data_IF_559611495647
#
_entry.id   IF_559611495647
#
_cell.length_a   1.000
_cell.length_b   1.000
_cell.length_c   1.000
_cell.angle_alpha   90.00
_cell.angle_beta   90.00
_cell.angle_gamma   90.00
#
_symmetry.space_group_name_H-M   'P 1'
#
loop_
_entity.id
_entity.type
_entity.pdbx_description
1 polymer ?
#
# COMPACT_ATOMS: atom_id res chain seq x y z
N UNK A 1 -12.10 0.34 0.32
CA UNK A 1 -11.28 -0.02 0.75
C UNK A 1 -9.96 0.71 0.77
N UNK A 2 -8.76 0.85 1.76
CA UNK A 2 -7.91 1.98 2.19
C UNK A 2 -6.23 1.16 1.73
N UNK A 3 -5.81 1.98 1.63
CA UNK A 3 -4.60 1.54 1.27
C UNK A 3 -3.27 2.27 2.56
N UNK A 4 -3.03 1.24 3.13
CA UNK A 4 -1.84 1.01 4.23
C UNK A 4 -0.33 0.76 3.43
N UNK A 5 0.57 0.79 4.65
CA UNK A 5 1.80 0.59 4.77
C UNK A 5 2.55 -0.63 5.52
N UNK A 6 3.19 -1.42 5.22
CA UNK A 6 4.31 -2.39 6.39
C UNK A 6 5.64 -1.19 6.47
N UNK A 7 5.50 -0.84 7.69
CA UNK A 7 6.88 -0.67 8.03
C UNK A 7 7.71 -0.92 9.34
N UNK A 8 8.83 -1.07 8.91
CA UNK A 8 9.65 -2.16 9.79
C UNK A 8 8.20 -3.26 10.93
N UNK A 9 8.18 -3.91 10.39
CA UNK A 9 6.92 -4.72 10.99
C UNK A 9 5.45 -4.46 11.29
N UNK A 10 5.57 -2.99 11.10
CA UNK A 10 4.04 -2.31 11.67
C UNK A 10 3.45 -2.04 10.49
N UNK A 11 2.15 -2.44 10.69
CA UNK A 11 1.41 -1.75 9.23
C UNK A 11 0.93 -0.42 9.90
N UNK A 12 0.41 0.53 8.66
CA UNK A 12 0.37 1.53 9.05
C UNK A 12 -1.33 2.02 8.09
N UNK A 13 -1.66 2.80 8.48
CA UNK A 13 -3.42 3.29 7.76
C UNK A 13 -3.58 4.95 7.75
N UNK A 14 -3.58 5.43 6.88
CA UNK A 14 -3.61 7.03 6.76
C UNK A 14 -5.24 6.85 7.31
N UNK A 15 -4.97 8.09 7.99
CA UNK A 15 -6.08 8.67 9.06
C UNK A 15 -7.45 8.80 8.19
N UNK A 16 -7.54 9.61 7.17
CA UNK A 16 -8.43 10.12 6.74
C UNK A 16 -9.34 9.33 5.78
N UNK A 17 -8.84 8.02 5.48
CA UNK A 17 -9.30 7.14 5.08
C UNK A 17 -9.78 6.04 5.98
N UNK A 18 -9.26 5.87 6.98
CA UNK A 18 -9.93 5.26 8.10
C UNK A 18 -11.28 5.81 8.83
N UNK A 19 -11.18 6.87 8.96
CA UNK A 19 -12.34 7.99 8.91
C UNK A 19 -12.93 7.97 8.35
N UNK A 20 -13.04 8.19 7.09
CA UNK A 20 -14.18 7.70 6.11
C UNK A 20 -14.86 6.58 6.25
N UNK A 21 -14.07 5.61 6.04
CA UNK A 21 -14.67 4.04 6.10
C UNK A 21 -15.56 4.14 7.94
N UNK A 22 -15.01 4.45 8.68
CA UNK A 22 -15.51 4.55 10.04
C UNK A 22 -16.15 5.38 10.75
N UNK A 23 -16.96 6.36 9.56
CA UNK A 23 -18.31 7.43 9.89
C UNK A 23 -16.95 8.59 10.51
N UNK A 24 -16.17 9.01 11.17
CA UNK A 24 -15.37 9.83 11.85
C UNK A 24 -14.87 11.18 11.59
N UNK A 25 -15.17 11.54 12.21
CA UNK A 25 -15.06 13.64 11.75
C UNK A 25 -13.59 13.43 11.55
N UNK A 26 -12.37 13.89 10.82
CA UNK A 26 -11.29 14.08 10.25
C UNK A 26 -11.16 15.52 10.97
N UNK A 27 -9.60 16.35 11.27
CA UNK A 27 -9.81 17.44 11.62
C UNK A 27 -8.12 17.61 11.88
N UNK A 28 -7.50 18.85 11.05
CA UNK A 28 -6.38 18.82 10.16
C UNK A 28 -5.66 20.30 10.59
N UNK A 29 -4.95 20.45 11.72
CA UNK A 29 -3.65 21.40 11.85
C UNK A 29 -2.82 21.65 11.42
N UNK A 30 -2.82 22.16 10.20
CA UNK A 30 -1.54 22.30 8.57
C UNK A 30 0.13 23.06 9.63
N UNK A 31 -0.27 24.29 10.75
CA UNK A 31 0.52 24.53 11.47
C UNK A 31 1.64 23.86 12.57
N UNK A 32 0.60 22.85 13.39
CA UNK A 32 1.17 22.27 14.35
C UNK A 32 1.35 20.59 13.60
N UNK A 33 1.21 20.55 12.96
CA UNK A 33 0.83 18.89 11.73
C UNK A 33 0.24 18.23 12.79
N UNK A 34 -0.69 18.34 13.17
CA UNK A 34 -1.74 17.90 14.48
C UNK A 34 -3.01 17.13 13.47
N UNK A 35 -3.40 15.55 13.46
CA UNK A 35 -4.97 15.36 12.52
C UNK A 35 -5.18 14.87 14.20
N UNK A 36 -6.71 14.84 13.97
CA UNK A 36 -7.41 14.64 15.17
C UNK A 36 -8.76 13.88 14.23
N UNK A 37 -9.16 12.80 14.85
CA UNK A 37 -10.05 11.73 14.39
C UNK A 37 -11.25 11.63 15.43
N UNK A 38 -12.65 12.09 15.23
CA UNK A 38 -13.65 11.98 16.20
C UNK A 38 -14.56 10.75 15.62
N UNK A 39 -14.91 10.04 16.67
CA UNK A 39 -15.71 9.12 16.31
C UNK A 39 -16.91 8.47 17.81
N UNK A 40 -17.93 9.07 17.52
CA UNK A 40 -18.46 8.86 18.61
C UNK A 40 -18.06 9.79 19.63
N UNK A 41 -17.93 8.97 21.04
CA UNK A 41 -17.27 9.69 22.30
C UNK A 41 -15.68 9.56 21.91
N UNK A 42 -15.23 8.73 21.38
CA UNK A 42 -13.74 8.43 20.90
C UNK A 42 -13.21 10.11 20.22
N UNK A 43 -12.08 10.45 20.88
CA UNK A 43 -11.37 11.77 20.41
C UNK A 43 -9.69 10.89 20.06
N UNK A 44 -8.94 10.98 19.20
CA UNK A 44 -7.81 10.90 18.75
C UNK A 44 -6.94 11.59 18.58
N UNK A 45 -5.80 12.04 19.03
CA UNK A 45 -5.10 13.27 18.09
C UNK A 45 -3.42 12.93 18.49
N UNK A 46 -3.21 13.40 16.75
CA UNK A 46 -1.29 12.68 16.98
C UNK A 46 -0.59 13.52 15.93
N UNK A 47 0.53 14.25 16.14
CA UNK A 47 1.38 14.90 15.70
C UNK A 47 1.92 14.00 14.83
N UNK A 48 2.62 14.78 13.70
CA UNK A 48 3.27 14.12 12.14
C UNK A 48 4.74 14.27 13.24
N UNK A 49 5.37 12.87 13.18
CA UNK A 49 6.87 12.42 13.45
C UNK A 49 6.76 12.27 15.21
N UNK A 50 5.44 12.68 15.22
CA UNK A 50 5.69 11.85 17.71
C UNK A 50 5.19 10.68 17.81
N UNK A 51 5.61 10.05 18.69
CA UNK A 51 5.74 8.88 19.42
C UNK A 51 4.56 8.79 20.43
N UNK A 52 3.75 9.88 20.49
CA UNK A 52 2.86 10.38 21.20
C UNK A 52 1.59 10.53 20.56
N UNK A 53 0.62 9.30 20.90
CA UNK A 53 -0.64 9.75 20.70
C UNK A 53 -1.86 9.87 21.70
N UNK A 54 -2.69 10.98 21.85
CA UNK A 54 -3.84 11.72 22.43
C UNK A 54 -5.09 10.88 22.23
N UNK A 55 -5.80 10.00 23.37
CA UNK A 55 -6.81 8.84 23.29
C UNK A 55 -7.62 9.61 24.44
N UNK A 56 -8.60 10.20 23.73
CA UNK A 56 -9.76 10.81 25.30
C UNK A 56 -8.61 11.72 26.72
N UNK A 57 -7.80 12.62 25.68
CA UNK A 57 -6.83 13.46 26.74
C UNK A 57 -5.81 12.73 27.17
N UNK A 58 -5.64 11.34 26.99
CA UNK A 58 -4.93 10.78 28.04
C UNK A 58 -3.83 10.33 26.60
N UNK A 59 -2.24 10.79 27.12
CA UNK A 59 -0.76 10.43 26.36
C UNK A 59 -0.83 9.19 26.25
N UNK A 60 -0.49 8.41 25.00
CA UNK A 60 0.04 7.15 25.13
C UNK A 60 1.06 7.19 24.66
N UNK A 61 2.18 6.94 25.12
CA UNK A 61 3.50 6.42 23.69
C UNK A 61 3.95 4.98 23.51
N UNK A 62 3.89 5.69 21.55
CA UNK A 62 3.79 4.28 20.92
C UNK A 62 4.80 4.19 20.87
N UNK A 63 5.37 2.38 20.04
CA UNK A 63 6.80 1.73 19.79
C UNK A 63 7.32 2.42 18.53
N UNK A 64 6.37 3.18 17.39
CA UNK A 64 6.52 3.68 16.30
C UNK A 64 5.91 4.91 16.07
N UNK A 65 6.45 5.93 14.94
CA UNK A 65 6.28 7.45 14.83
C UNK A 65 4.74 7.46 14.19
N UNK A 66 4.24 8.48 14.11
CA UNK A 66 3.24 9.21 12.75
C UNK A 66 4.22 9.57 11.74
N UNK A 67 3.78 8.94 10.55
CA UNK A 67 4.35 9.49 9.47
C UNK A 67 3.57 10.41 8.41
N UNK A 68 4.37 11.58 8.13
CA UNK A 68 3.86 12.70 7.25
C UNK A 68 4.74 12.36 5.52
N UNK A 69 3.63 11.65 4.50
CA UNK A 69 4.45 11.29 3.37
C UNK A 69 3.51 11.15 2.67
N UNK A 70 3.41 12.12 1.27
CA UNK A 70 2.85 12.36 0.00
C UNK A 70 1.34 13.02 0.29
N UNK A 71 1.81 13.69 1.29
CA UNK A 71 0.73 14.73 1.96
C UNK A 71 -0.67 14.00 2.47
N UNK A 72 -0.03 12.98 3.14
CA UNK A 72 -1.14 11.78 4.26
C UNK A 72 -0.44 11.49 5.32
N UNK A 73 -1.15 11.35 6.39
CA UNK A 73 -0.51 10.97 7.83
C UNK A 73 -1.13 9.41 7.49
N UNK A 74 -0.39 8.61 7.95
CA UNK A 74 0.23 7.10 8.27
C UNK A 74 -0.14 6.82 10.23
N UNK A 75 -0.65 6.41 10.27
CA UNK A 75 -0.79 5.83 11.80
C UNK A 75 -0.54 4.86 12.28
N UNK A 76 0.10 3.83 13.35
CA UNK A 76 0.35 2.53 13.18
C UNK A 76 -1.12 2.28 13.72
N UNK A 77 -1.54 1.19 12.90
CA UNK A 77 -3.02 0.65 12.93
C UNK A 77 -3.63 -0.01 14.47
N UNK A 78 -2.40 -0.38 15.16
CA UNK A 78 -2.65 -1.35 16.29
C UNK A 78 -3.11 0.31 17.56
N UNK A 79 -2.51 1.70 16.77
CA UNK A 79 -3.13 2.31 18.05
C UNK A 79 -4.30 3.21 17.86
N UNK A 80 -4.88 2.77 16.84
CA UNK A 80 -5.97 3.57 16.29
C UNK A 80 -7.16 2.03 16.69
N UNK A 81 -6.67 1.08 16.53
CA UNK A 81 -7.87 0.01 16.57
C UNK A 81 -8.19 -0.14 18.22
N UNK A 82 -7.07 -0.19 19.35
CA UNK A 82 -6.91 -0.02 20.57
C UNK A 82 -7.59 1.27 20.40
N UNK A 83 -7.41 2.41 20.42
CA UNK A 83 -8.25 3.18 21.03
C UNK A 83 -9.64 3.87 20.08
N UNK A 84 -9.87 2.67 18.91
CA UNK A 84 -11.75 3.04 19.01
C UNK A 84 -12.37 1.52 19.62
N UNK A 85 -11.89 0.73 20.45
CA UNK A 85 -12.22 -0.80 20.71
C UNK A 85 -12.71 -1.50 19.66
N UNK A 86 -11.74 -1.82 18.89
CA UNK A 86 -11.71 -2.56 17.45
C UNK A 86 -10.70 -3.71 17.45
N UNK A 87 -10.73 -4.56 17.09
CA UNK A 87 -9.65 -5.74 16.83
C UNK A 87 -8.60 -5.15 15.36
N UNK A 88 -8.02 -5.82 15.22
CA UNK A 88 -6.56 -5.87 14.36
C UNK A 88 -6.49 -6.69 13.96
N UNK A 89 -7.00 -7.82 12.14
CA UNK A 89 -6.03 -8.62 12.56
C UNK A 89 -5.57 -8.61 11.01
N UNK A 90 -4.06 -9.21 11.05
CA UNK A 90 -3.48 -9.25 10.04
C UNK A 90 -3.96 -10.59 9.08
N UNK A 91 -4.29 -10.49 7.97
CA UNK A 91 -4.32 -12.12 7.09
C UNK A 91 -2.53 -11.76 6.19
N UNK A 92 -1.75 -12.80 6.53
CA UNK A 92 -0.77 -13.13 6.10
C UNK A 92 -0.63 -13.66 4.55
N UNK A 93 -1.24 -14.11 4.28
CA UNK A 93 -1.40 -15.06 2.97
C UNK A 93 -1.72 -13.50 2.05
N UNK A 94 -2.98 -12.65 2.21
CA UNK A 94 -3.40 -11.84 1.09
C UNK A 94 -2.81 -10.23 1.67
N UNK A 95 -2.37 -10.13 2.87
CA UNK A 95 -1.07 -8.74 3.06
C UNK A 95 -2.03 -7.86 3.39
N UNK A 96 -3.42 -8.13 3.93
CA UNK A 96 -4.37 -6.92 4.17
C UNK A 96 -4.65 -7.10 6.04
N UNK A 97 -4.75 -5.91 6.42
CA UNK A 97 -5.58 -5.87 7.60
C UNK A 97 -7.10 -5.94 7.47
N UNK A 98 -7.29 -6.31 8.67
CA UNK A 98 -8.47 -6.50 8.91
C UNK A 98 -9.03 -5.30 9.95
N UNK A 99 -9.82 -4.01 10.02
CA UNK A 99 -10.46 -3.57 11.18
C UNK A 99 -11.64 -3.80 11.46
N UNK A 100 -12.27 -4.29 12.88
CA UNK A 100 -13.33 -4.53 13.29
C UNK A 100 -13.84 -5.37 14.58
N UNK A 101 -14.63 -5.93 15.05
CA UNK A 101 -15.30 -6.54 16.10
C UNK A 101 -15.00 -7.91 15.42
N UNK A 102 -15.43 -8.77 16.48
CA UNK A 102 -16.02 -9.95 16.37
C UNK A 102 -17.03 -10.65 15.56
N UNK A 103 -17.87 -9.57 15.44
CA UNK A 103 -19.09 -10.09 14.68
C UNK A 103 -19.62 -9.08 13.27
N UNK A 104 -18.43 -8.39 12.78
CA UNK A 104 -18.58 -7.42 11.85
C UNK A 104 -17.19 -6.88 11.55
N UNK A 105 -16.58 -6.78 10.50
CA UNK A 105 -15.53 -6.33 9.60
C UNK A 105 -15.89 -5.37 8.94
N UNK A 106 -15.05 -3.94 9.27
CA UNK A 106 -15.40 -2.55 8.90
C UNK A 106 -14.97 -1.70 8.35
N UNK A 107 -13.79 -2.41 8.41
CA UNK A 107 -12.91 -1.60 7.09
C UNK A 107 -11.53 -2.46 6.94
N UNK A 108 -10.82 -3.11 5.43
CA UNK A 108 -10.34 -4.00 4.88
C UNK A 108 -8.73 -2.24 4.40
N UNK A 109 -7.79 -2.91 5.72
CA UNK A 109 -6.93 -1.91 4.52
C UNK A 109 -5.73 -2.81 3.97
N UNK A 110 -5.34 -2.53 3.11
CA UNK A 110 -4.27 -3.20 2.08
C UNK A 110 -3.61 -2.69 2.31
N UNK A 111 -2.09 -3.48 2.60
CA UNK A 111 -1.13 -2.77 2.86
C UNK A 111 -0.09 -3.57 1.55
N UNK A 112 -0.70 -2.16 0.50
CA UNK A 112 0.36 -1.85 -0.38
C UNK A 112 1.94 -2.23 -0.02
N UNK A 113 2.08 -3.63 -0.83
CA UNK A 113 3.81 -3.30 0.03
C UNK A 113 4.62 -2.40 -0.83
N UNK A 114 5.32 -1.77 -0.47
CA UNK A 114 6.29 -0.37 -0.71
C UNK A 114 6.99 -0.98 -1.78
N UNK A 115 7.14 -2.14 -2.24
CA UNK A 115 7.08 -3.12 -3.42
C UNK A 115 7.19 -2.52 -4.51
N UNK A 116 5.74 -2.41 -4.49
CA UNK A 116 5.22 -1.36 -5.92
C UNK A 116 5.49 -0.48 -6.89
N UNK A 117 6.20 0.49 -6.17
CA UNK A 117 7.46 1.52 -6.69
C UNK A 117 8.36 0.81 -7.46
N UNK A 118 8.84 -0.16 -6.39
CA UNK A 118 10.51 -0.13 -6.61
C UNK A 118 10.78 -1.30 -8.03
N UNK A 119 9.55 -2.31 -7.52
CA UNK A 119 9.39 -3.35 -8.75
C UNK A 119 9.08 -2.68 -10.40
N UNK A 120 7.56 -1.83 -10.07
CA UNK A 120 7.91 -0.94 -11.64
C UNK A 120 9.86 -0.60 -12.03
N UNK A 121 10.00 0.74 -10.82
CA UNK A 121 11.27 0.92 -11.36
C UNK A 121 12.33 -0.14 -11.72
N UNK A 122 12.48 -1.52 -11.43
CA UNK A 122 13.37 -2.08 -11.78
C UNK A 122 12.98 -2.90 -13.00
N UNK A 123 11.17 -3.03 -13.52
CA UNK A 123 10.87 -3.74 -14.41
C UNK A 123 11.37 -3.04 -15.66
N UNK A 124 11.30 -1.73 -15.58
CA UNK A 124 11.45 -0.44 -16.25
C UNK A 124 12.47 -0.03 -16.86
N UNK A 125 14.00 -0.41 -15.75
CA UNK A 125 15.22 -0.40 -16.17
C UNK A 125 15.46 -1.40 -16.87
N UNK A 126 15.22 -2.74 -16.04
CA UNK A 126 15.67 -4.12 -17.12
C UNK A 126 14.80 -3.65 -18.87
N UNK A 127 13.66 -3.43 -18.74
CA UNK A 127 12.86 -3.56 -20.08
C UNK A 127 14.27 -2.17 -21.40
N UNK A 128 14.45 -1.39 -20.18
CA UNK A 128 15.20 -0.49 -21.09
C UNK A 128 16.33 -0.68 -21.20
N UNK A 129 16.97 -1.25 -20.72
CA UNK A 129 18.53 -2.62 -21.10
C UNK A 129 18.03 -3.40 -21.97
N UNK A 130 17.08 -3.83 -21.73
CA UNK A 130 16.92 -4.75 -23.30
C UNK A 130 17.13 -3.99 -24.46
N UNK A 131 17.23 -2.91 -25.16
CA UNK A 131 17.54 -2.07 -26.25
C UNK A 131 16.40 -2.09 -26.91
N UNK A 132 15.14 -2.55 -26.69
CA UNK A 132 13.95 -2.07 -27.25
C UNK A 132 13.47 -0.73 -26.60
N UNK A 133 13.63 0.16 -27.67
CA UNK A 133 13.15 1.35 -27.74
C UNK A 133 11.85 2.18 -27.52
N UNK A 134 11.41 1.40 -26.27
CA UNK A 134 9.51 1.88 -26.14
C UNK A 134 9.18 2.78 -25.74
N UNK A 135 9.36 4.09 -26.24
CA UNK A 135 9.35 5.22 -25.88
C UNK A 135 8.15 6.25 -25.38
N UNK A 136 7.16 4.99 -25.39
CA UNK A 136 6.00 5.85 -24.87
C UNK A 136 4.93 4.64 -24.27
N UNK A 137 5.38 4.27 -23.42
CA UNK A 137 4.92 3.41 -22.14
C UNK A 137 3.97 4.19 -21.19
N UNK A 138 3.09 4.95 -21.98
CA UNK A 138 1.91 5.71 -21.58
C UNK A 138 0.76 4.91 -21.33
N UNK A 139 0.21 3.39 -21.88
CA UNK A 139 -0.58 2.36 -21.21
C UNK A 139 0.17 1.60 -21.22
N UNK A 140 0.33 1.34 -19.68
CA UNK A 140 0.39 -0.05 -18.65
C UNK A 140 -0.68 -0.12 -18.61
N UNK A 141 -1.31 -0.92 -19.67
CA UNK A 141 -3.04 -1.57 -19.17
C UNK A 141 -2.76 -2.63 -18.98
N UNK A 142 -3.27 -2.66 -17.77
CA UNK A 142 -3.13 -4.24 -16.95
C UNK A 142 -2.16 -4.35 -16.62
N UNK A 143 -1.31 -4.47 -15.30
CA UNK A 143 -0.64 -5.11 -14.36
C UNK A 143 -1.10 -5.96 -13.71
N UNK A 144 -1.12 -7.24 -14.35
CA UNK A 144 -2.15 -8.51 -13.22
C UNK A 144 -0.82 -8.90 -12.49
N UNK A 145 -0.94 -8.98 -11.36
CA UNK A 145 -0.10 -9.68 -10.02
C UNK A 145 -0.34 -10.50 -9.71
N UNK A 146 0.18 -11.62 -9.47
CA UNK A 146 -0.01 -12.87 -8.64
C UNK A 146 0.35 -12.64 -7.07
N UNK A 147 -0.25 -12.64 -6.10
CA UNK A 147 0.27 -12.11 -4.49
C UNK A 147 1.33 -12.54 -4.28
N UNK A 148 2.01 -11.71 -4.19
CA UNK A 148 4.13 -11.83 -3.56
C UNK A 148 3.95 -11.97 -2.11
N UNK A 149 4.76 -13.38 -2.27
CA UNK A 149 5.37 -14.15 -0.86
C UNK A 149 6.37 -12.92 -0.78
N UNK A 150 6.49 -13.04 0.78
CA UNK A 150 7.75 -12.71 1.53
C UNK A 150 9.24 -12.57 0.33
N UNK A 151 9.30 -14.03 -0.64
CA UNK A 151 10.37 -14.17 -0.92
C UNK A 151 10.36 -13.81 -2.51
N UNK A 152 9.35 -14.46 -3.06
CA UNK A 152 9.09 -13.83 -4.52
C UNK A 152 8.22 -13.35 -4.92
N UNK A 153 8.10 -12.96 -6.29
CA UNK A 153 6.91 -11.99 -6.94
C UNK A 153 6.90 -11.84 -8.26
N UNK A 154 5.74 -11.98 -9.04
CA UNK A 154 5.55 -11.89 -10.61
C UNK A 154 4.96 -10.44 -10.77
N UNK A 155 5.17 -9.61 -11.93
CA UNK A 155 4.94 -9.28 -12.58
C UNK A 155 4.55 -8.79 -13.54
N UNK A 156 3.22 -8.68 -14.13
CA UNK A 156 2.89 -9.06 -15.82
C UNK A 156 2.65 -7.48 -16.67
N UNK A 157 3.26 -6.84 -17.24
CA UNK A 157 3.16 -5.81 -18.05
C UNK A 157 2.68 -6.06 -19.61
N UNK A 158 1.39 -5.50 -20.04
CA UNK A 158 1.39 -5.92 -21.09
C UNK A 158 0.71 -4.46 -22.13
N UNK A 159 1.32 -4.28 -23.30
CA UNK A 159 1.43 -3.45 -24.05
C UNK A 159 0.44 -3.88 -25.08
N UNK A 160 -0.77 -3.26 -25.86
CA UNK A 160 -0.76 -3.33 -26.96
C UNK A 160 -0.43 -2.16 -28.33
N UNK A 161 -0.19 -3.30 -29.12
CA UNK A 161 0.44 -2.26 -30.24
C UNK A 161 -0.57 -2.52 -31.30
N UNK A 162 -0.89 -1.16 -31.84
CA UNK A 162 -2.05 -0.63 -32.78
C UNK A 162 -2.01 -0.71 -34.40
N UNK A 163 -0.29 -1.11 -34.64
CA UNK A 163 0.11 -1.65 -36.10
C UNK A 163 -0.10 -3.03 -36.66
N UNK A 164 -0.30 -4.03 -35.47
CA UNK A 164 -0.40 -5.58 -35.75
C UNK A 164 -2.17 -5.67 -34.77
N UNK A 165 -2.49 -5.17 -34.20
CA UNK A 165 -3.70 -5.86 -33.03
C UNK A 165 -3.38 -6.75 -32.41
N UNK A 166 -1.57 -6.67 -31.98
CA UNK A 166 -1.18 -7.74 -30.87
C UNK A 166 -0.79 -7.03 -29.39
N UNK A 167 -1.25 -7.98 -28.87
CA UNK A 167 -0.61 -7.92 -27.27
C UNK A 167 0.54 -8.62 -27.35
N UNK A 168 1.71 -7.39 -27.15
CA UNK A 168 2.88 -7.92 -26.53
C UNK A 168 2.65 -8.19 -24.77
N UNK A 169 2.85 -9.35 -24.44
CA UNK A 169 2.71 -9.36 -22.46
C UNK A 169 4.31 -9.60 -22.89
N UNK A 170 4.86 -8.91 -21.66
CA UNK A 170 6.22 -9.05 -20.47
C UNK A 170 5.69 -10.04 -19.16
N UNK A 171 6.14 -11.15 -19.06
CA UNK A 171 6.14 -11.24 -17.34
C UNK A 171 7.53 -11.56 -16.65
N UNK A 172 8.09 -10.49 -15.93
CA UNK A 172 9.05 -10.50 -15.03
C UNK A 172 9.10 -11.70 -13.59
N UNK A 173 9.62 -12.25 -13.27
CA UNK A 173 9.97 -12.90 -12.10
C UNK A 173 10.71 -12.42 -11.63
N UNK A 174 10.54 -11.89 -10.27
CA UNK A 174 11.84 -11.33 -9.42
C UNK A 174 11.74 -12.28 -8.21
N UNK A 175 13.07 -12.22 -7.30
CA UNK A 175 13.15 -12.78 -5.96
C UNK A 175 13.92 -12.03 -5.26
N UNK A 176 13.63 -11.98 -3.95
CA UNK A 176 13.70 -10.62 -2.91
C UNK A 176 15.36 -11.87 -2.35
N UNK A 177 16.64 -11.64 -2.69
CA UNK A 177 18.11 -11.62 -2.68
C UNK A 177 18.73 -9.95 -1.39
N UNK A 178 19.25 -10.71 -0.02
CA UNK A 178 19.42 -9.50 0.94
C UNK A 178 18.68 -8.37 0.61
N UNK A 179 17.38 -8.35 0.91
CA UNK A 179 16.86 -7.35 1.16
C UNK A 179 16.51 -6.64 -0.52
N UNK A 180 17.24 -6.85 -1.70
CA UNK A 180 16.77 -6.22 -2.88
C UNK A 180 16.14 -7.39 -3.51
N UNK A 181 14.96 -6.40 -4.22
CA UNK A 181 14.47 -7.45 -5.51
C UNK A 181 15.98 -7.40 -7.01
N UNK A 182 15.91 -9.06 -6.98
CA UNK A 182 16.34 -9.59 -8.31
C UNK A 182 15.74 -10.12 -9.13
N UNK A 183 15.68 -9.86 -10.16
CA UNK A 183 14.65 -10.19 -11.97
C UNK A 183 15.81 -11.38 -11.75
N UNK A 184 14.40 -12.66 -11.68
CA UNK A 184 15.09 -14.01 -11.81
C UNK A 184 14.85 -14.39 -13.38
N UNK A 185 13.82 -13.68 -13.91
CA UNK A 185 13.28 -14.28 -15.58
C UNK A 185 12.69 -13.00 -16.12
N UNK A 186 12.80 -13.00 -16.94
CA UNK A 186 11.86 -12.09 -18.12
C UNK A 186 11.19 -13.07 -19.78
N UNK A 187 9.79 -13.33 -19.47
CA UNK A 187 9.09 -13.78 -20.44
C UNK A 187 8.67 -12.89 -21.15
N UNK A 188 8.68 -13.23 -22.59
CA UNK A 188 8.28 -12.23 -23.60
C UNK A 188 6.63 -13.40 -24.67
N UNK A 189 5.83 -13.09 -24.57
CA UNK A 189 5.06 -13.26 -25.51
C UNK A 189 3.88 -12.18 -26.36
N UNK A 190 3.56 -12.48 -27.37
CA UNK A 190 2.45 -12.23 -28.76
C UNK A 190 1.41 -13.01 -28.52
N UNK A 191 0.13 -12.00 -28.18
CA UNK A 191 -1.29 -12.44 -28.85
C UNK A 191 -1.63 -11.80 -29.19
N UNK A 192 -2.69 -12.24 -29.97
CA UNK A 192 -3.45 -11.20 -31.09
C UNK A 192 -4.77 -10.97 -30.32
N UNK A 193 -4.59 -9.51 -30.55
CA UNK A 193 -6.07 -8.58 -29.98
C UNK A 193 -7.18 -9.36 -30.80
N UNK A 194 -7.84 -10.19 -30.06
CA UNK A 194 -9.48 -10.71 -30.69
C UNK A 194 -10.39 -10.00 -29.90
N UNK A 195 -11.54 -8.66 -30.70
CA UNK A 195 -12.17 -8.20 -30.46
C UNK A 195 -13.61 -9.24 -29.79
#
# INVERSE_FOLDING_TARGET
MVGGKLLKGRTYGPIRAIGEELDAQIKWKNKTKVATLIKDDHTITMQAGSKVVTVNGIKILMDASVHLEDGRIYLPMRYVSEALGELIRWDKGRQYAVLGDEYREHLFIYVQPIFFRDAIEILDKEISNSGNDYTEMTDASYLDYSYPSQKSMTITSTKVVWEEDVYLTQEASLVKKNGKWVVTSINESTELYRP
#
